data_IF_911678012237
#
_entry.id   IF_911678012237
#
_cell.length_a   1.000
_cell.length_b   1.000
_cell.length_c   1.000
_cell.angle_alpha   90.00
_cell.angle_beta   90.00
_cell.angle_gamma   90.00
#
_symmetry.space_group_name_H-M   'P 1'
#
loop_
_entity.id
_entity.type
_entity.pdbx_description
1 polymer ?
#
# COMPACT_ATOMS: atom_id res chain seq x y z
N UNK A 1 -34.62 -19.42 -19.06
CA UNK A 1 -32.96 -19.90 -19.04
C UNK A 1 -32.88 -20.78 -20.31
N UNK A 2 -32.00 -20.63 -21.09
CA UNK A 2 -31.69 -21.73 -21.63
C UNK A 2 -30.66 -22.61 -20.89
N UNK A 3 -30.55 -23.72 -20.97
CA UNK A 3 -29.87 -24.75 -20.14
C UNK A 3 -28.18 -25.14 -20.73
N UNK A 4 -27.73 -24.11 -21.82
CA UNK A 4 -26.48 -24.45 -22.20
C UNK A 4 -25.48 -23.54 -21.88
N UNK A 5 -25.90 -22.17 -21.31
CA UNK A 5 -25.19 -21.04 -21.05
C UNK A 5 -24.78 -20.73 -19.73
N UNK A 6 -24.02 -20.59 -19.12
CA UNK A 6 -23.70 -20.00 -17.98
C UNK A 6 -23.70 -18.45 -17.90
N UNK A 7 -24.28 -18.08 -16.98
CA UNK A 7 -24.23 -16.56 -16.97
C UNK A 7 -23.74 -15.57 -15.49
N UNK A 8 -23.35 -15.27 -15.92
CA UNK A 8 -22.58 -14.41 -14.84
C UNK A 8 -23.49 -12.67 -14.25
N UNK A 9 -24.61 -13.12 -14.23
CA UNK A 9 -25.55 -11.83 -13.46
C UNK A 9 -25.92 -11.89 -11.91
N UNK A 10 -24.79 -11.25 -11.59
CA UNK A 10 -25.27 -10.81 -9.85
C UNK A 10 -26.33 -9.54 -9.97
N UNK A 11 -27.73 -10.06 -9.48
CA UNK A 11 -28.41 -8.99 -9.05
C UNK A 11 -27.90 -8.41 -7.74
N UNK A 12 -27.35 -6.89 -7.80
CA UNK A 12 -26.88 -6.25 -6.80
C UNK A 12 -26.88 -4.55 -6.95
N UNK A 13 -27.10 -3.56 -6.08
CA UNK A 13 -26.77 -2.32 -6.44
C UNK A 13 -25.46 -1.81 -6.76
N UNK A 14 -24.49 -2.99 -6.19
CA UNK A 14 -22.96 -2.69 -5.78
C UNK A 14 -22.35 -3.73 -7.35
N UNK A 15 -23.52 -3.96 -8.04
CA UNK A 15 -22.85 -5.12 -9.60
C UNK A 15 -22.10 -4.21 -10.58
N UNK A 16 -20.99 -4.50 -10.61
CA UNK A 16 -20.15 -3.52 -11.79
C UNK A 16 -20.05 -4.63 -13.00
N UNK A 17 -20.23 -3.97 -13.99
CA UNK A 17 -20.39 -4.24 -15.32
C UNK A 17 -19.03 -4.70 -15.86
N UNK A 18 -19.21 -5.80 -16.41
CA UNK A 18 -17.98 -6.37 -16.48
C UNK A 18 -17.39 -6.94 -18.41
N UNK A 19 -18.51 -6.65 -19.28
CA UNK A 19 -18.74 -6.73 -20.29
C UNK A 19 -20.11 -7.74 -20.96
N UNK A 20 -19.58 -8.28 -22.10
CA UNK A 20 -20.86 -9.61 -22.73
C UNK A 20 -20.75 -10.48 -22.89
N UNK A 21 -21.45 -11.74 -22.23
CA UNK A 21 -21.28 -13.00 -22.86
C UNK A 21 -20.74 -13.26 -24.38
N UNK A 22 -19.82 -14.14 -24.84
CA UNK A 22 -19.74 -13.92 -26.11
C UNK A 22 -20.71 -15.02 -26.96
N UNK A 23 -21.71 -15.90 -25.99
CA UNK A 23 -22.33 -16.88 -26.52
C UNK A 23 -23.92 -16.13 -26.98
N UNK A 24 -24.11 -15.79 -25.67
CA UNK A 24 -25.60 -15.28 -25.48
C UNK A 24 -25.80 -13.44 -25.68
N UNK A 25 -24.75 -12.82 -25.64
CA UNK A 25 -24.57 -11.48 -25.92
C UNK A 25 -25.42 -10.88 -24.43
N UNK A 26 -25.96 -11.18 -23.47
CA UNK A 26 -26.22 -10.85 -21.68
C UNK A 26 -25.24 -10.30 -21.54
N UNK A 27 -25.73 -9.30 -20.65
CA UNK A 27 -24.95 -8.74 -19.74
C UNK A 27 -23.77 -9.44 -18.73
N UNK A 28 -22.75 -9.37 -17.98
CA UNK A 28 -21.70 -9.85 -17.24
C UNK A 28 -21.93 -8.53 -16.10
N UNK A 29 -22.53 -9.24 -14.84
CA UNK A 29 -22.65 -8.47 -14.02
C UNK A 29 -22.32 -9.46 -12.77
N UNK A 30 -21.42 -8.32 -11.60
CA UNK A 30 -20.60 -8.64 -10.98
C UNK A 30 -20.53 -8.33 -9.72
N UNK A 31 -21.07 -8.21 -8.28
CA UNK A 31 -20.56 -7.70 -7.10
C UNK A 31 -19.74 -8.67 -6.06
N UNK A 32 -18.40 -8.19 -6.76
CA UNK A 32 -16.92 -9.13 -5.69
C UNK A 32 -17.38 -9.41 -4.16
N UNK A 33 -17.97 -8.10 -3.86
CA UNK A 33 -18.18 -8.67 -2.05
C UNK A 33 -19.11 -9.65 -2.24
N UNK A 34 -20.11 -10.22 -2.86
CA UNK A 34 -20.98 -11.45 -2.61
C UNK A 34 -20.44 -12.87 -3.04
N UNK A 35 -19.36 -12.95 -3.67
CA UNK A 35 -18.11 -14.36 -3.55
C UNK A 35 -17.54 -14.38 -2.58
N UNK A 36 -17.14 -15.82 -2.63
CA UNK A 36 -16.75 -16.11 -1.81
C UNK A 36 -14.92 -15.02 -1.56
N UNK A 37 -14.44 -14.74 -2.28
CA UNK A 37 -13.11 -14.15 -2.98
C UNK A 37 -13.41 -12.86 -3.43
N UNK A 38 -13.48 -11.29 -3.14
CA UNK A 38 -13.60 -10.18 -3.56
C UNK A 38 -12.69 -9.63 -4.42
N UNK A 39 -11.38 -10.73 -4.58
CA UNK A 39 -10.16 -10.59 -5.20
C UNK A 39 -10.15 -10.77 -6.44
N UNK A 40 -9.69 -9.28 -7.80
CA UNK A 40 -9.45 -9.29 -8.94
C UNK A 40 -8.19 -9.58 -9.58
N UNK A 41 -7.88 -10.42 -10.58
CA UNK A 41 -6.46 -10.50 -11.30
C UNK A 41 -6.94 -10.06 -12.73
N UNK A 42 -5.86 -9.45 -13.05
CA UNK A 42 -6.13 -8.84 -14.53
C UNK A 42 -4.82 -8.78 -15.15
N UNK A 43 -4.72 -9.76 -16.49
CA UNK A 43 -3.35 -10.56 -16.56
C UNK A 43 -3.83 -10.03 -18.26
N UNK A 44 -2.24 -10.15 -19.35
CA UNK A 44 -2.61 -9.83 -20.97
C UNK A 44 -1.24 -9.17 -20.74
N UNK A 45 -0.62 -9.78 -22.41
CA UNK A 45 0.28 -8.98 -23.08
C UNK A 45 0.35 -7.65 -23.61
N UNK A 46 1.46 -7.01 -23.39
CA UNK A 46 1.31 -5.55 -23.89
C UNK A 46 0.47 -5.26 -24.87
N UNK A 47 -0.70 -4.15 -25.41
CA UNK A 47 -1.58 -4.00 -26.43
C UNK A 47 -3.13 -5.01 -26.00
N UNK A 48 -2.71 -6.06 -25.05
CA UNK A 48 -4.12 -6.52 -24.82
C UNK A 48 -5.85 -5.48 -24.17
N UNK A 49 -5.15 -4.38 -23.48
CA UNK A 49 -6.13 -3.84 -23.33
C UNK A 49 -6.40 -3.57 -21.59
N UNK A 50 -4.96 -4.48 -20.73
CA UNK A 50 -5.30 -3.92 -19.68
C UNK A 50 -5.74 -3.01 -18.86
N UNK A 51 -5.29 -1.93 -18.79
CA UNK A 51 -5.38 -0.69 -18.63
C UNK A 51 -6.45 -0.03 -18.88
N UNK A 52 -7.09 -0.59 -20.22
CA UNK A 52 -8.23 -0.15 -20.51
C UNK A 52 -9.54 -0.69 -19.61
N UNK A 53 -9.19 -1.92 -19.49
CA UNK A 53 -9.98 -2.92 -19.00
C UNK A 53 -10.04 -2.41 -17.13
N UNK A 54 -8.91 -2.35 -16.60
CA UNK A 54 -8.65 -1.55 -15.38
C UNK A 54 -9.67 -0.41 -15.20
N UNK A 55 -9.24 0.79 -16.12
CA UNK A 55 -9.67 1.75 -16.08
C UNK A 55 -11.22 2.21 -15.94
N UNK A 56 -11.57 1.53 -16.90
CA UNK A 56 -13.29 0.51 -16.60
C UNK A 56 -13.72 0.41 -15.98
N UNK A 57 -13.25 -0.64 -14.78
CA UNK A 57 -13.54 -1.11 -13.79
C UNK A 57 -13.69 -0.03 -12.92
N UNK A 58 -12.70 1.09 -12.32
CA UNK A 58 -12.67 1.73 -11.37
C UNK A 58 -12.99 2.62 -11.83
N UNK A 59 -13.64 2.73 -13.00
CA UNK A 59 -14.25 4.10 -13.10
C UNK A 59 -15.65 3.82 -12.98
N UNK A 60 -16.16 2.22 -13.26
CA UNK A 60 -17.61 1.71 -12.66
C UNK A 60 -17.81 1.92 -11.48
N UNK A 61 -16.53 1.21 -10.66
CA UNK A 61 -16.61 1.28 -9.06
C UNK A 61 -17.11 2.64 -8.45
N UNK A 62 -16.33 3.47 -8.92
CA UNK A 62 -16.53 5.16 -8.58
C UNK A 62 -18.19 5.61 -8.47
N UNK A 63 -18.58 5.42 -9.81
CA UNK A 63 -20.03 5.93 -10.07
C UNK A 63 -21.07 4.76 -9.45
N UNK A 64 -20.41 3.62 -9.20
CA UNK A 64 -21.52 2.92 -8.32
C UNK A 64 -21.68 2.69 -7.56
N UNK A 65 -20.60 1.94 -6.77
CA UNK A 65 -20.45 2.01 -5.12
C UNK A 65 -19.69 3.48 -4.36
N UNK A 66 -19.87 3.20 -3.24
CA UNK A 66 -19.38 4.25 -2.25
C UNK A 66 -18.19 3.99 -2.03
N UNK A 67 -17.49 3.30 -3.24
CA UNK A 67 -15.82 2.31 -2.30
C UNK A 67 -14.87 3.65 -2.22
N UNK A 68 -14.28 3.79 -1.62
CA UNK A 68 -12.74 4.26 -1.52
C UNK A 68 -11.74 3.31 -2.62
N UNK A 69 -11.23 3.98 -3.60
CA UNK A 69 -10.55 3.56 -5.16
C UNK A 69 -8.80 3.97 -4.67
N UNK A 70 -7.90 3.02 -4.02
CA UNK A 70 -6.79 3.17 -3.81
C UNK A 70 -5.62 2.47 -5.32
N UNK A 71 -4.92 3.43 -5.85
CA UNK A 71 -4.24 2.84 -7.18
C UNK A 71 -2.66 3.58 -6.60
N UNK A 72 -1.78 2.09 -7.17
CA UNK A 72 -0.24 2.13 -6.85
C UNK A 72 -0.23 2.24 -8.63
N UNK A 73 0.38 3.63 -8.70
CA UNK A 73 0.67 3.59 -10.54
C UNK A 73 1.74 4.23 -10.37
N UNK A 74 3.05 2.46 -11.15
CA UNK A 74 4.35 2.40 -12.04
C UNK A 74 4.64 3.22 -12.54
N UNK A 75 3.88 3.38 -13.71
CA UNK A 75 3.90 3.93 -14.84
C UNK A 75 3.09 5.01 -15.09
N UNK A 76 1.86 6.15 -14.46
CA UNK A 76 1.68 7.29 -14.41
C UNK A 76 0.45 7.23 -15.56
N UNK A 77 -0.36 5.89 -15.64
CA UNK A 77 -1.20 5.94 -16.60
C UNK A 77 -2.85 6.22 -15.93
N UNK A 78 -2.60 6.33 -14.42
CA UNK A 78 -4.28 6.57 -13.92
C UNK A 78 -4.01 7.90 -13.25
N UNK A 79 -2.88 8.76 -13.54
CA UNK A 79 -3.29 10.08 -12.71
C UNK A 79 -4.33 10.95 -13.49
N UNK A 80 -4.44 10.55 -14.83
CA UNK A 80 -5.60 11.69 -15.69
C UNK A 80 -6.75 11.22 -15.17
N UNK A 81 -7.36 9.56 -15.07
CA UNK A 81 -8.42 9.24 -14.78
C UNK A 81 -8.91 9.82 -13.22
N UNK A 82 -7.78 9.55 -12.49
CA UNK A 82 -8.13 10.43 -10.74
C UNK A 82 -9.02 11.68 -10.90
N UNK A 83 -7.61 12.46 -11.56
CA UNK A 83 -7.68 14.04 -11.14
C UNK A 83 -9.43 14.35 -12.10
N UNK A 84 -9.98 13.53 -13.08
CA UNK A 84 -11.57 13.59 -13.73
C UNK A 84 -12.65 13.18 -12.64
N UNK A 85 -12.29 12.39 -12.03
CA UNK A 85 -13.07 12.09 -10.50
C UNK A 85 -12.43 13.03 -9.58
N UNK A 86 -12.33 13.72 -10.01
CA UNK A 86 -11.75 14.79 -8.57
C UNK A 86 -10.87 13.78 -7.29
N UNK A 87 -10.26 12.98 -7.38
CA UNK A 87 -9.51 12.06 -7.10
C UNK A 87 -8.14 12.91 -6.56
N UNK A 88 -7.27 12.32 -5.66
CA UNK A 88 -5.79 13.13 -5.23
C UNK A 88 -4.62 12.41 -6.15
N UNK A 89 -3.87 12.69 -6.53
CA UNK A 89 -2.66 12.13 -7.48
C UNK A 89 -1.54 12.73 -6.45
N UNK A 90 -0.92 11.39 -5.85
CA UNK A 90 0.15 12.04 -4.74
C UNK A 90 1.40 11.52 -5.63
N UNK A 91 2.19 12.07 -5.60
CA UNK A 91 3.33 11.92 -6.73
C UNK A 91 4.61 11.92 -6.00
N UNK A 92 5.33 10.21 -5.47
CA UNK A 92 6.54 10.17 -4.73
C UNK A 92 7.81 9.81 -5.44
N UNK A 93 8.29 10.94 -5.68
CA UNK A 93 9.51 11.31 -6.48
C UNK A 93 10.64 12.12 -5.75
N UNK A 94 11.72 11.98 -6.24
CA UNK A 94 12.71 12.53 -5.42
C UNK A 94 13.05 14.53 -6.38
N UNK A 95 11.58 14.55 -6.65
CA UNK A 95 11.89 15.64 -7.03
C UNK A 95 10.08 16.54 -6.98
N UNK A 96 9.68 15.36 -5.71
CA UNK A 96 7.97 15.79 -5.41
C UNK A 96 8.43 16.56 -3.69
N UNK A 97 7.32 17.14 -3.80
CA UNK A 97 7.40 18.16 -2.24
C UNK A 97 6.19 17.04 -1.88
N UNK A 98 5.36 16.18 -2.28
CA UNK A 98 4.69 14.79 -1.56
C UNK A 98 5.46 13.98 -0.65
N UNK A 99 5.50 13.99 0.61
CA UNK A 99 6.21 12.98 1.41
C UNK A 99 5.21 11.83 1.91
N UNK A 100 6.12 10.72 2.11
CA UNK A 100 5.22 9.84 2.92
C UNK A 100 6.14 9.12 3.53
N UNK A 101 5.65 8.84 4.89
CA UNK A 101 6.30 8.40 6.00
C UNK A 101 6.25 7.06 6.42
N UNK A 102 7.06 6.21 6.50
CA UNK A 102 7.08 4.44 6.34
C UNK A 102 6.52 4.55 8.10
N UNK A 103 6.85 5.26 8.58
CA UNK A 103 6.66 5.25 10.34
C UNK A 103 5.51 5.79 10.69
N UNK A 104 4.77 6.16 10.02
CA UNK A 104 2.75 6.63 9.87
C UNK A 104 2.54 5.23 10.95
N UNK A 105 1.96 5.32 11.81
CA UNK A 105 1.07 4.37 12.75
C UNK A 105 -0.50 5.38 13.21
N UNK A 106 -1.40 4.14 13.44
CA UNK A 106 -2.62 4.95 14.14
C UNK A 106 -2.82 3.96 15.07
N UNK A 107 -3.59 4.38 16.29
CA UNK A 107 -3.93 3.83 17.73
C UNK A 107 -5.14 1.96 16.64
N UNK A 108 -5.48 2.58 16.01
CA UNK A 108 -6.32 0.93 15.03
C UNK A 108 -5.55 0.08 14.51
N UNK A 109 -3.87 0.26 13.94
CA UNK A 109 -3.49 -0.31 13.31
C UNK A 109 -3.24 -1.55 12.98
N UNK A 110 -3.06 -2.34 12.42
CA UNK A 110 -2.62 -3.54 11.97
C UNK A 110 -4.70 -4.53 13.02
N UNK A 111 -4.57 -5.67 13.77
CA UNK A 111 -6.07 -5.59 14.20
C UNK A 111 -6.11 -4.86 15.33
N UNK A 112 -5.29 -4.01 15.63
CA UNK A 112 -5.76 -3.32 17.13
C UNK A 112 -5.27 -3.92 18.25
N UNK A 113 -4.71 -4.95 18.22
CA UNK A 113 -3.90 -5.24 19.39
C UNK A 113 -2.44 -4.40 20.42
N UNK A 114 -2.21 -4.71 19.08
CA UNK A 114 -0.32 -4.37 19.09
C UNK A 114 -0.05 -3.63 18.12
N UNK A 115 -0.61 -2.51 17.84
CA UNK A 115 -0.09 -1.96 16.65
C UNK A 115 1.36 -1.69 16.24
N UNK A 116 2.21 -1.10 17.92
CA UNK A 116 3.39 -0.56 16.98
C UNK A 116 4.57 -2.35 16.58
N UNK A 117 3.84 -3.63 17.09
CA UNK A 117 4.67 -4.98 16.88
C UNK A 117 4.38 -4.78 14.98
N UNK A 118 2.99 -4.54 14.88
CA UNK A 118 2.99 -4.54 13.31
C UNK A 118 3.79 -3.74 12.37
N UNK A 119 3.89 -2.57 13.26
CA UNK A 119 4.55 -1.49 12.46
C UNK A 119 6.35 -2.44 12.73
N UNK A 120 7.04 -2.27 13.35
CA UNK A 120 8.15 -3.22 13.93
C UNK A 120 7.90 -4.28 12.51
N UNK A 121 7.37 -4.90 12.42
CA UNK A 121 7.46 -5.99 11.07
C UNK A 121 7.73 -5.33 10.30
N UNK A 122 6.72 -4.20 9.81
CA UNK A 122 6.71 -3.46 8.19
C UNK A 122 8.13 -2.69 8.40
N UNK A 123 8.55 -2.04 9.22
CA UNK A 123 10.06 -1.38 8.98
C UNK A 123 11.09 -2.82 8.94
N UNK A 124 10.97 -3.52 9.47
CA UNK A 124 12.00 -4.98 9.43
C UNK A 124 11.50 -5.12 7.89
N UNK A 125 10.73 -4.99 7.29
CA UNK A 125 10.28 -5.84 6.13
C UNK A 125 11.42 -4.94 5.19
N UNK A 126 10.48 -3.73 5.32
CA UNK A 126 11.57 -2.06 4.57
C UNK A 126 12.94 -2.65 4.81
N UNK A 127 13.71 -2.81 5.96
CA UNK A 127 14.88 -2.32 5.99
C UNK A 127 15.72 -3.54 5.68
N UNK A 128 15.33 -5.03 5.55
CA UNK A 128 15.36 -6.06 4.48
C UNK A 128 15.70 -5.88 3.31
N UNK A 129 14.59 -4.63 2.63
CA UNK A 129 15.19 -4.20 1.20
C UNK A 129 16.18 -3.62 1.18
N UNK A 130 16.26 -2.98 1.82
CA UNK A 130 16.88 -1.42 2.08
C UNK A 130 19.09 -2.38 2.14
N UNK A 131 18.88 -3.23 3.01
CA UNK A 131 20.61 -3.60 3.39
C UNK A 131 20.24 -4.81 2.07
N UNK A 132 19.71 -5.29 1.55
CA UNK A 132 19.60 -6.06 0.35
C UNK A 132 20.30 -7.39 0.76
N UNK A 133 20.89 -8.10 0.27
CA UNK A 133 21.56 -9.77 -0.09
C UNK A 133 20.70 -10.41 0.78
N UNK A 134 21.08 -11.32 1.33
CA UNK A 134 20.71 -12.32 2.54
C UNK A 134 19.23 -11.83 3.58
N UNK A 135 19.01 -10.76 3.66
CA UNK A 135 18.19 -10.06 4.74
C UNK A 135 18.85 -9.77 6.00
N UNK A 136 17.87 -9.09 6.77
CA UNK A 136 18.43 -8.99 8.30
C UNK A 136 18.91 -10.49 8.82
N UNK A 137 19.69 -10.36 9.66
CA UNK A 137 20.82 -11.36 11.16
C UNK A 137 19.65 -11.08 12.39
N UNK A 138 19.44 -12.15 12.82
CA UNK A 138 18.42 -12.35 14.02
C UNK A 138 19.10 -10.88 14.97
N UNK A 139 19.97 -10.96 15.18
CA UNK A 139 20.95 -9.92 15.89
C UNK A 139 20.39 -8.43 15.38
N UNK A 140 20.43 -8.13 14.16
CA UNK A 140 19.77 -7.13 13.72
C UNK A 140 18.79 -6.65 13.73
N UNK A 141 17.40 -7.62 14.12
CA UNK A 141 16.24 -7.59 13.88
C UNK A 141 15.89 -7.48 15.19
N UNK A 142 16.81 -7.97 16.19
CA UNK A 142 16.56 -7.85 18.00
C UNK A 142 16.61 -5.94 18.03
N UNK A 143 17.78 -5.27 17.42
CA UNK A 143 18.23 -4.15 18.13
C UNK A 143 17.33 -3.27 17.12
N UNK A 144 16.43 -3.54 16.12
CA UNK A 144 15.87 -3.01 15.43
C UNK A 144 14.19 -2.60 16.73
N UNK A 145 14.00 -4.03 16.73
CA UNK A 145 13.00 -4.18 17.75
C UNK A 145 13.29 -3.51 19.15
N UNK A 146 13.89 -3.56 19.87
CA UNK A 146 14.27 -2.60 20.57
C UNK A 146 14.29 -1.03 20.63
N UNK A 147 14.76 -1.03 19.33
CA UNK A 147 14.66 0.77 19.16
C UNK A 147 13.49 1.54 18.94
N UNK A 148 12.42 0.94 18.23
CA UNK A 148 11.41 0.88 17.61
C UNK A 148 10.55 1.74 19.01
N UNK A 149 10.29 1.12 20.13
CA UNK A 149 9.17 1.19 20.96
C UNK A 149 9.98 2.96 21.22
N UNK A 150 11.10 3.03 21.65
CA UNK A 150 11.96 4.52 22.40
C UNK A 150 11.83 5.49 21.31
N UNK A 151 11.40 5.58 19.99
CA UNK A 151 11.65 6.32 19.39
C UNK A 151 10.07 6.71 19.20
N UNK A 152 8.79 5.82 19.20
CA UNK A 152 7.53 6.42 19.71
C UNK A 152 7.18 6.98 20.94
N UNK A 153 8.05 6.77 21.69
CA UNK A 153 7.40 7.23 23.20
C UNK A 153 7.03 8.77 23.12
N UNK A 154 7.60 9.69 22.32
CA UNK A 154 7.24 11.08 22.08
C UNK A 154 5.52 10.91 21.72
N UNK A 155 5.82 10.15 20.51
CA UNK A 155 4.12 9.97 20.03
C UNK A 155 3.05 9.50 20.55
N UNK A 156 3.36 8.27 21.61
CA UNK A 156 2.13 7.62 22.75
C UNK A 156 1.99 8.64 23.77
N UNK A 157 3.17 9.39 24.32
CA UNK A 157 2.49 10.61 24.97
C UNK A 157 1.93 11.85 24.71
N UNK A 158 2.20 12.09 23.54
CA UNK A 158 1.24 13.12 22.99
C UNK A 158 0.67 12.88 21.20
N UNK A 159 0.02 12.40 21.12
CA UNK A 159 0.05 11.85 19.68
C UNK A 159 -0.15 12.92 18.80
N UNK A 160 0.56 14.05 18.04
CA UNK A 160 0.51 15.12 17.05
C UNK A 160 1.28 14.34 16.23
N UNK A 161 0.61 15.13 14.84
CA UNK A 161 2.08 14.24 13.73
C UNK A 161 3.41 15.08 13.78
N UNK A 162 3.82 16.00 14.59
CA UNK A 162 5.20 16.64 14.81
C UNK A 162 5.72 15.86 15.51
N UNK A 163 5.31 15.17 16.93
CA UNK A 163 5.81 13.62 17.38
C UNK A 163 6.03 12.58 16.75
N UNK A 164 5.39 12.10 15.43
CA UNK A 164 5.23 11.16 14.93
C UNK A 164 6.76 10.94 13.90
N UNK A 165 7.38 10.05 14.42
CA UNK A 165 8.87 10.01 14.44
C UNK A 165 9.42 9.54 12.59
N UNK A 166 10.06 9.43 11.99
CA UNK A 166 10.82 9.39 10.90
C UNK A 166 12.01 8.71 10.86
N UNK A 167 12.69 8.55 9.75
CA UNK A 167 13.43 7.56 9.23
C UNK A 167 14.84 8.06 10.12
N UNK A 168 15.24 9.30 10.36
CA UNK A 168 16.23 10.12 10.80
C UNK A 168 16.27 9.40 12.51
N UNK A 169 15.10 9.82 13.17
CA UNK A 169 15.17 8.95 14.68
C UNK A 169 15.65 7.53 14.68
N UNK A 170 14.94 6.66 13.55
CA UNK A 170 15.51 5.45 13.34
C UNK A 170 16.89 5.38 13.49
N UNK A 171 17.46 5.89 12.43
CA UNK A 171 18.62 6.03 12.23
C UNK A 171 19.60 6.49 13.15
N UNK A 172 19.41 7.60 14.16
CA UNK A 172 20.04 8.59 14.89
C UNK A 172 19.91 7.09 16.34
N UNK A 173 18.59 6.46 16.58
CA UNK A 173 18.74 5.29 17.85
C UNK A 173 19.26 4.77 17.48
N UNK A 174 19.90 4.11 16.27
CA UNK A 174 20.97 3.04 15.62
C UNK A 174 22.32 3.29 16.07
N UNK A 175 22.19 4.57 15.47
CA UNK A 175 23.92 4.76 15.65
C UNK A 175 24.31 4.96 17.26
N UNK A 176 23.40 5.49 17.73
CA UNK A 176 23.63 6.02 19.27
C UNK A 176 23.49 4.04 19.89
N UNK A 177 23.37 3.02 19.29
CA UNK A 177 23.67 1.73 20.08
C UNK A 177 25.58 1.92 20.58
N UNK A 178 25.30 0.69 21.64
CA UNK A 178 27.37 0.53 22.12
C UNK A 178 27.43 -0.62 20.78
N UNK A 179 26.35 -1.44 20.89
CA UNK A 179 26.80 -2.69 19.77
C UNK A 179 27.36 -1.76 18.55
N UNK A 180 27.85 -2.86 18.00
CA UNK A 180 28.95 -2.85 16.33
C UNK A 180 27.24 -2.83 15.63
N UNK A 181 26.50 -3.78 15.63
CA UNK A 181 25.65 -4.02 15.03
C UNK A 181 24.48 -2.83 14.21
N UNK A 182 24.50 -1.84 15.96
CA UNK A 182 23.45 -0.83 15.60
C UNK A 182 24.13 0.17 14.25
N UNK A 183 25.14 0.53 14.75
CA UNK A 183 26.38 1.56 13.95
C UNK A 183 26.49 0.70 12.42
N UNK A 184 26.52 -0.83 12.18
CA UNK A 184 26.37 -1.17 10.89
C UNK A 184 25.07 -0.58 10.33
N UNK A 185 23.75 -1.28 10.89
CA UNK A 185 22.60 -0.52 10.38
C UNK A 185 22.28 0.78 9.91
N UNK A 186 22.74 1.52 10.82
CA UNK A 186 23.09 3.29 10.73
C UNK A 186 23.87 3.15 9.55
N UNK A 187 24.73 2.60 9.45
CA UNK A 187 25.67 2.95 7.80
C UNK A 187 24.89 2.06 6.54
N UNK A 188 23.97 1.46 6.78
CA UNK A 188 23.67 0.71 5.89
C UNK A 188 22.33 1.19 5.17
N UNK A 189 21.33 2.02 6.49
CA UNK A 189 20.17 2.88 6.32
C UNK A 189 21.15 4.88 5.88
N UNK A 190 22.06 4.83 5.95
CA UNK A 190 22.35 6.46 5.41
C UNK A 190 22.21 6.54 4.20
N UNK A 191 22.12 6.05 3.38
CA UNK A 191 21.49 6.31 1.93
C UNK A 191 20.21 7.00 1.67
N UNK A 192 19.59 6.17 2.68
CA UNK A 192 17.89 6.32 2.64
C UNK A 192 17.61 7.21 3.75
N UNK A 193 18.36 8.03 4.45
CA UNK A 193 17.85 8.93 5.42
C UNK A 193 18.80 10.18 5.01
N UNK A 194 19.80 10.53 4.64
CA UNK A 194 20.66 11.94 4.69
C UNK A 194 21.06 11.44 3.15
N UNK A 195 21.62 10.35 2.53
CA UNK A 195 22.04 10.63 1.35
C UNK A 195 20.88 10.62 -0.18
N UNK A 196 21.00 10.43 -1.06
CA UNK A 196 20.73 10.53 -2.08
C UNK A 196 19.48 9.90 -2.53
N UNK A 197 19.07 8.81 -1.14
CA UNK A 197 18.10 8.17 -1.86
C UNK A 197 16.67 8.01 -0.56
N UNK A 198 16.65 9.73 0.07
CA UNK A 198 15.70 10.20 0.95
C UNK A 198 14.75 10.25 1.02
N UNK A 199 13.88 10.05 0.15
CA UNK A 199 12.27 9.99 -0.32
C UNK A 199 11.19 9.52 0.92
N UNK A 200 12.13 8.64 1.65
CA UNK A 200 11.36 8.71 2.84
C UNK A 200 11.11 9.23 4.04
N UNK A 201 12.12 10.13 4.41
CA UNK A 201 12.61 10.46 5.34
C UNK A 201 11.93 12.09 5.94
N UNK A 202 10.74 11.60 5.95
CA UNK A 202 9.80 12.99 6.03
C UNK A 202 8.84 12.58 6.76
N UNK A 203 7.80 13.66 7.02
CA UNK A 203 6.83 13.51 7.68
C UNK A 203 6.07 13.73 6.69
N UNK A 204 4.84 12.90 6.60
CA UNK A 204 3.72 12.89 5.88
C UNK A 204 3.39 14.42 5.59
N UNK A 205 2.81 14.72 4.24
CA UNK A 205 1.84 16.12 4.06
C UNK A 205 1.22 16.20 3.43
N UNK A 206 0.52 14.92 3.02
CA UNK A 206 -0.25 14.53 2.12
C UNK A 206 -1.73 14.26 2.69
N UNK A 207 -2.98 14.64 2.30
CA UNK A 207 -4.31 14.21 2.74
C UNK A 207 -4.13 12.62 1.53
N UNK A 208 -4.62 11.98 2.81
CA UNK A 208 -4.81 10.00 2.87
C UNK A 208 -6.32 10.02 2.74
N UNK A 209 -7.26 11.28 3.77
CA UNK A 209 -8.26 11.01 3.55
C UNK A 209 -9.30 10.94 2.42
N UNK A 210 -8.98 10.75 1.29
CA UNK A 210 -9.73 11.01 -0.38
C UNK A 210 -10.61 9.77 -0.51
N UNK A 211 -11.64 9.70 -0.97
CA UNK A 211 -11.86 8.44 -1.05
C UNK A 211 -10.87 7.83 -2.85
N UNK A 212 -10.68 8.53 -3.54
CA UNK A 212 -10.46 7.98 -4.94
C UNK A 212 -8.59 9.03 -4.35
N UNK A 213 -7.55 7.32 -4.07
CA UNK A 213 -6.18 8.09 -4.23
C UNK A 213 -5.23 7.63 -5.03
N UNK A 214 -4.19 8.30 -6.07
CA UNK A 214 -3.50 8.02 -6.66
C UNK A 214 -2.02 7.84 -6.13
N UNK A 215 -1.23 7.00 -6.11
CA UNK A 215 0.22 6.93 -5.99
C UNK A 215 0.83 6.91 -7.32
N UNK A 216 1.59 8.02 -7.56
CA UNK A 216 2.38 7.82 -8.69
C UNK A 216 3.71 7.40 -8.44
N UNK A 217 4.37 6.49 -8.75
CA UNK A 217 5.72 6.38 -8.03
C UNK A 217 6.55 6.15 -9.37
N UNK A 218 5.99 6.84 -10.64
CA UNK A 218 6.76 6.55 -11.94
C UNK A 218 8.03 6.81 -11.96
N UNK A 219 8.56 7.96 -11.14
CA UNK A 219 9.57 8.90 -11.13
C UNK A 219 10.67 7.98 -10.61
N UNK A 220 10.44 7.36 -9.60
CA UNK A 220 10.88 6.32 -8.29
C UNK A 220 11.46 5.92 -9.34
N UNK A 221 13.23 5.73 -8.45
CA UNK A 221 14.26 4.41 -8.77
C UNK A 221 13.75 3.39 -8.77
N UNK A 222 14.69 2.48 -9.80
CA UNK A 222 14.43 1.05 -9.83
C UNK A 222 13.98 0.17 -7.95
N UNK A 223 15.50 1.13 -7.33
CA UNK A 223 15.01 0.50 -5.87
C UNK A 223 14.15 0.95 -4.86
N UNK A 224 14.07 1.95 -4.96
CA UNK A 224 13.09 3.06 -4.39
C UNK A 224 11.91 2.55 -4.70
N UNK A 225 11.70 2.31 -5.97
CA UNK A 225 10.31 1.75 -6.39
C UNK A 225 9.62 0.18 -5.40
N UNK A 226 10.26 -0.67 -5.39
CA UNK A 226 10.40 -1.13 -4.20
C UNK A 226 10.04 -1.11 -2.59
N UNK A 227 10.51 -0.02 -2.56
CA UNK A 227 10.24 0.29 -1.12
C UNK A 227 8.73 1.02 -1.04
N UNK A 228 8.61 2.21 -2.38
CA UNK A 228 7.09 2.85 -2.21
C UNK A 228 6.30 2.19 -2.17
N UNK A 229 5.94 0.78 -3.19
CA UNK A 229 5.18 -0.27 -3.12
C UNK A 229 4.72 -0.49 -1.74
N UNK A 230 5.99 -1.12 -0.61
CA UNK A 230 5.90 -1.05 -0.04
C UNK A 230 5.28 -0.08 1.26
N UNK A 231 5.62 0.91 1.23
CA UNK A 231 5.12 2.11 1.98
C UNK A 231 3.63 2.56 1.65
N UNK A 232 3.47 2.52 0.41
CA UNK A 232 1.65 2.94 -0.23
C UNK A 232 1.04 1.69 0.23
N UNK A 233 1.57 0.29 0.24
CA UNK A 233 0.84 -0.83 0.43
C UNK A 233 0.23 -0.92 2.30
N UNK A 234 1.36 -0.12 3.12
CA UNK A 234 1.04 -0.03 4.39
C UNK A 234 0.49 1.24 4.93
N UNK A 235 0.27 2.21 3.77
CA UNK A 235 -0.22 3.55 4.02
C UNK A 235 -2.08 2.98 3.96
N UNK A 236 -2.24 1.62 2.81
CA UNK A 236 -3.92 1.29 2.33
C UNK A 236 -3.77 0.26 3.79
N UNK A 237 -3.13 -0.02 4.42
CA UNK A 237 -3.57 -1.41 5.85
C UNK A 237 -3.82 0.14 6.93
N UNK A 238 -3.15 1.01 7.02
CA UNK A 238 -3.26 2.36 7.65
C UNK A 238 -4.83 2.63 7.65
N UNK A 239 -5.15 3.20 6.43
CA UNK A 239 -6.62 3.65 5.81
C UNK A 239 -7.35 2.56 6.20
N UNK A 240 -7.06 0.76 5.74
CA UNK A 240 -8.38 -0.01 6.28
C UNK A 240 -8.54 -0.13 7.71
N UNK A 241 -7.46 -0.67 8.24
CA UNK A 241 -7.70 -0.14 10.07
C UNK A 241 -8.35 0.72 10.36
N UNK A 242 -7.89 2.36 10.25
CA UNK A 242 -8.75 3.30 10.76
C UNK A 242 -10.58 3.28 10.31
N UNK A 243 -10.42 2.59 9.41
CA UNK A 243 -12.17 2.32 8.79
C UNK A 243 -13.08 1.07 9.39
N UNK A 244 -11.86 0.61 9.73
CA UNK A 244 -12.74 -0.88 10.49
C UNK A 244 -14.08 -0.36 11.55
N UNK A 245 -14.92 -0.73 11.48
CA UNK A 245 -16.04 0.00 11.79
C UNK A 245 -16.81 0.71 10.99
N UNK A 246 -16.75 1.44 10.27
CA UNK A 246 -17.37 2.08 9.18
C UNK A 246 -17.59 1.29 7.75
N UNK A 247 -19.07 1.21 6.98
CA UNK A 247 -19.38 0.76 6.16
C UNK A 247 -18.64 0.83 5.17
N UNK A 248 -17.32 1.23 4.49
CA UNK A 248 -16.48 1.24 3.49
C UNK A 248 -16.32 0.33 2.74
N UNK A 249 -16.23 -0.55 1.62
CA UNK A 249 -15.45 -1.57 1.05
C UNK A 249 -14.37 -0.34 0.18
N UNK A 250 -13.29 -1.26 0.26
CA UNK A 250 -12.14 -0.61 -0.64
C UNK A 250 -11.51 -1.42 -1.02
N UNK A 251 -11.23 -0.95 -2.30
CA UNK A 251 -10.61 -1.20 -3.68
C UNK A 251 -9.30 -0.87 -4.33
N UNK A 252 -7.99 -1.99 -3.58
CA UNK A 252 -6.63 -1.64 -3.95
C UNK A 252 -6.98 -2.12 -5.48
N UNK A 253 -5.81 -0.94 -6.29
CA UNK A 253 -5.50 -1.31 -7.86
C UNK A 253 -3.90 -1.40 -7.88
N UNK A 254 -3.27 -2.66 -8.12
CA UNK A 254 -2.01 -3.18 -7.83
C UNK A 254 -1.77 -3.16 -9.36
N UNK A 255 -0.90 -3.04 -9.87
CA UNK A 255 -0.43 -3.43 -11.25
C UNK A 255 1.03 -4.61 -10.75
N UNK A 256 0.73 -5.54 -10.95
CA UNK A 256 2.12 -6.45 -10.45
C UNK A 256 3.10 -6.44 -11.72
N UNK A 257 4.05 -6.59 -11.20
CA UNK A 257 5.02 -6.23 -12.74
C UNK A 257 6.15 -7.68 -12.16
N UNK A 258 6.53 -8.48 -12.90
CA UNK A 258 7.25 -9.57 -12.55
C UNK A 258 8.90 -9.33 -11.77
N UNK A 259 8.98 -7.84 -11.19
CA UNK A 259 9.90 -7.39 -10.46
C UNK A 259 9.50 -7.22 -8.65
N UNK A 260 8.18 -8.16 -8.86
CA UNK A 260 7.42 -7.79 -7.64
C UNK A 260 6.60 -9.22 -6.74
N UNK A 261 7.47 -10.43 -7.45
CA UNK A 261 6.91 -11.23 -7.34
C UNK A 261 7.56 -12.12 -5.79
N UNK A 262 8.46 -11.83 -5.58
CA UNK A 262 9.00 -12.30 -4.02
C UNK A 262 8.78 -11.62 -2.69
N UNK A 263 7.71 -10.75 -3.15
CA UNK A 263 7.11 -9.62 -1.87
C UNK A 263 5.46 -10.13 -1.58
N UNK A 264 4.76 -10.47 -2.88
CA UNK A 264 3.27 -11.25 -2.82
C UNK A 264 3.01 -12.42 -1.66
N UNK A 265 4.23 -12.91 -1.48
CA UNK A 265 3.95 -14.63 -0.42
C UNK A 265 3.86 -14.21 0.69
N UNK A 266 4.79 -13.23 1.84
CA UNK A 266 4.40 -12.69 3.49
C UNK A 266 2.83 -12.26 3.47
N UNK A 267 2.51 -11.40 2.22
CA UNK A 267 1.36 -10.44 2.84
C UNK A 267 -0.54 -11.11 2.11
N UNK A 268 -0.53 -12.37 1.07
CA UNK A 268 -1.43 -12.86 1.20
C UNK A 268 -2.26 -13.49 2.21
N UNK A 269 -1.29 -13.78 3.43
CA UNK A 269 -2.59 -14.20 4.48
C UNK A 269 -2.70 -13.38 5.37
N UNK A 270 -2.62 -11.88 5.15
CA UNK A 270 -3.10 -10.83 5.99
C UNK A 270 -4.33 -10.23 5.98
N UNK A 271 -4.42 -10.39 4.52
CA UNK A 271 -5.67 -9.93 3.89
C UNK A 271 -6.96 -10.91 4.42
N UNK A 272 -6.96 -11.77 4.92
CA UNK A 272 -8.05 -12.45 5.63
C UNK A 272 -8.78 -12.24 6.77
N UNK A 273 -8.30 -10.82 7.42
CA UNK A 273 -8.29 -10.85 9.38
C UNK A 273 -9.14 -9.31 9.39
N UNK A 274 -9.20 -8.54 8.06
CA UNK A 274 -10.40 -8.14 8.28
C UNK A 274 -11.42 -7.85 8.23
N UNK A 275 -11.99 -9.22 9.04
CA UNK A 275 -13.42 -9.94 9.03
C UNK A 275 -13.55 -9.99 10.54
N UNK A 276 -14.88 -9.19 11.41
CA UNK A 276 -15.31 -9.31 12.04
C UNK A 276 -16.40 -8.64 11.61
#
# INVERSE_FOLDING_TARGET
MPFTTEELFINSSNSLYYGLNALSHNLIMADRKKLKNPNGLILGTPGSGKSFSAKREMANAILVTDDDVIICDPEGEYGNLVRQFKGEVIKVSSKSKDYLNPLDINMNYGDGDAPLKDKANFIMSMLELVVGGSGLTAEEKSVIDRCLPKIYEKYFEHPTPDNMPILQDLYDMLKGQEEKVGKKLATEMEIYVSGSLNVFNHRSNVDLNKKLLCFDIKELGSQLKKIGMLVIQDQVWNKVSQNRGKQGYKILYRRISPAVKKMSRQLHTRLRYGRV
#
